data_IF_405891231954
#
_entry.id   IF_405891231954
#
_cell.length_a   1.000
_cell.length_b   1.000
_cell.length_c   1.000
_cell.angle_alpha   90.00
_cell.angle_beta   90.00
_cell.angle_gamma   90.00
#
_symmetry.space_group_name_H-M   'P 1'
#
loop_
_entity.id
_entity.type
_entity.pdbx_description
1 polymer ?
#
# COMPACT_ATOMS: atom_id res chain seq x y z
N UNK A 1 -13.92 -26.27 28.47
CA UNK A 1 -13.37 -26.85 27.29
C UNK A 1 -13.36 -26.32 26.11
N UNK A 2 -13.01 -26.13 24.91
CA UNK A 2 -13.13 -25.28 23.83
C UNK A 2 -13.59 -26.42 22.59
N UNK A 3 -15.01 -26.21 22.34
CA UNK A 3 -15.63 -27.28 21.86
C UNK A 3 -15.77 -26.53 19.88
N UNK A 4 -15.11 -25.15 19.85
CA UNK A 4 -15.05 -24.44 18.61
C UNK A 4 -14.72 -25.09 17.61
N UNK A 5 -13.07 -25.65 17.59
CA UNK A 5 -12.85 -25.72 16.86
C UNK A 5 -12.96 -27.04 16.25
N UNK A 6 -13.97 -27.78 17.13
CA UNK A 6 -14.53 -29.85 16.43
C UNK A 6 -16.42 -29.31 15.59
N UNK A 7 -16.30 -27.88 15.19
CA UNK A 7 -17.37 -27.26 14.73
C UNK A 7 -17.19 -26.82 13.13
N UNK A 8 -17.88 -27.99 11.85
CA UNK A 8 -17.42 -27.66 10.34
C UNK A 8 -18.11 -26.54 10.37
N UNK A 9 -18.63 -25.29 10.96
CA UNK A 9 -18.90 -24.11 10.77
C UNK A 9 -17.37 -23.23 11.45
N UNK A 10 -16.41 -23.39 12.02
CA UNK A 10 -15.63 -22.56 12.24
C UNK A 10 -14.90 -21.89 11.60
N UNK A 11 -15.40 -20.34 11.50
CA UNK A 11 -14.37 -19.61 10.11
C UNK A 11 -13.00 -20.11 9.87
N UNK A 12 -11.97 -19.70 11.56
CA UNK A 12 -11.01 -20.40 11.23
C UNK A 12 -10.45 -21.90 11.07
N UNK A 13 -11.35 -22.83 10.71
CA UNK A 13 -10.81 -24.18 10.54
C UNK A 13 -10.47 -23.90 9.18
N UNK A 14 -8.95 -24.37 9.06
CA UNK A 14 -8.26 -24.64 7.76
C UNK A 14 -9.07 -24.70 6.38
N UNK A 15 -10.43 -25.45 6.37
CA UNK A 15 -11.20 -26.31 5.36
C UNK A 15 -12.12 -24.65 4.85
N UNK A 16 -12.27 -23.90 5.76
CA UNK A 16 -13.12 -23.09 5.90
C UNK A 16 -12.49 -21.80 5.19
N UNK A 17 -11.24 -21.45 5.63
CA UNK A 17 -10.48 -20.49 4.91
C UNK A 17 -9.92 -21.48 3.39
N UNK A 18 -9.39 -21.97 3.34
CA UNK A 18 -9.29 -22.76 1.92
C UNK A 18 -10.59 -22.01 0.89
N UNK A 19 -11.98 -22.55 1.58
CA UNK A 19 -13.02 -22.29 0.72
C UNK A 19 -13.10 -20.75 0.14
N UNK A 20 -12.93 -20.17 1.53
CA UNK A 20 -13.30 -18.99 1.30
C UNK A 20 -12.35 -18.50 0.11
N UNK A 21 -10.63 -18.57 0.21
CA UNK A 21 -9.67 -18.23 -0.72
C UNK A 21 -9.67 -18.32 -1.67
N UNK A 22 -10.88 -20.01 -2.19
CA UNK A 22 -11.24 -20.13 -3.83
C UNK A 22 -12.24 -19.34 -3.97
N UNK A 23 -13.07 -18.81 -3.08
CA UNK A 23 -14.29 -18.23 -4.02
C UNK A 23 -13.97 -16.66 -3.86
N UNK A 24 -12.61 -16.07 -2.99
CA UNK A 24 -12.29 -14.78 -3.22
C UNK A 24 -11.24 -15.04 -4.46
N UNK A 25 -10.34 -16.04 -4.63
CA UNK A 25 -9.80 -16.30 -5.87
C UNK A 25 -10.32 -16.12 -7.03
N UNK A 26 -11.93 -17.12 -7.37
CA UNK A 26 -12.62 -16.84 -8.63
C UNK A 26 -13.18 -15.85 -8.44
N UNK A 27 -13.71 -15.38 -7.83
CA UNK A 27 -14.48 -13.59 -7.79
C UNK A 27 -13.42 -12.64 -8.15
N UNK A 28 -12.13 -12.55 -7.51
CA UNK A 28 -10.96 -11.94 -8.37
C UNK A 28 -10.91 -12.61 -10.27
N UNK A 29 -10.61 -13.81 -10.40
CA UNK A 29 -10.59 -13.91 -11.42
C UNK A 29 -11.62 -13.44 -12.56
N UNK A 30 -12.66 -13.68 -12.52
CA UNK A 30 -13.86 -12.89 -13.20
C UNK A 30 -13.96 -11.57 -12.90
N UNK A 31 -14.16 -10.98 -12.21
CA UNK A 31 -13.44 -9.86 -12.34
C UNK A 31 -11.95 -8.95 -13.20
N UNK A 32 -10.90 -9.74 -13.25
CA UNK A 32 -10.11 -9.74 -14.11
C UNK A 32 -10.47 -9.88 -15.39
N UNK A 33 -11.25 -10.97 -15.78
CA UNK A 33 -11.66 -11.32 -17.09
C UNK A 33 -12.65 -10.07 -17.71
N UNK A 34 -13.31 -9.86 -16.98
CA UNK A 34 -14.31 -8.38 -17.02
C UNK A 34 -13.42 -7.17 -17.39
N UNK A 35 -12.34 -7.08 -16.81
CA UNK A 35 -12.11 -5.83 -16.84
C UNK A 35 -11.50 -6.11 -17.97
N UNK A 36 -10.56 -6.98 -18.37
CA UNK A 36 -9.93 -7.44 -19.86
C UNK A 36 -10.52 -7.48 -20.63
N UNK A 37 -11.90 -7.64 -21.01
CA UNK A 37 -12.99 -7.74 -22.15
C UNK A 37 -13.07 -6.05 -22.30
N UNK A 38 -13.53 -5.36 -21.28
CA UNK A 38 -13.45 -3.87 -21.16
C UNK A 38 -12.56 -3.52 -22.00
N UNK A 39 -11.26 -3.36 -21.29
CA UNK A 39 -10.26 -3.12 -22.30
C UNK A 39 -9.55 -3.49 -23.65
N UNK A 40 -10.31 -4.01 -24.22
CA UNK A 40 -9.88 -4.91 -25.68
C UNK A 40 -11.14 -4.01 -25.89
N UNK A 41 -12.29 -4.04 -25.49
CA UNK A 41 -13.72 -3.44 -26.03
C UNK A 41 -13.44 -1.86 -26.72
N UNK A 42 -12.71 -1.43 -25.69
CA UNK A 42 -12.16 -0.10 -25.73
C UNK A 42 -11.07 0.27 -26.86
N UNK A 43 -10.13 -0.60 -27.14
CA UNK A 43 -9.32 -0.64 -27.20
C UNK A 43 -9.98 -0.99 -29.03
N UNK A 44 -10.64 -1.56 -29.06
CA UNK A 44 -11.72 -1.77 -30.30
C UNK A 44 -12.07 -0.45 -31.46
N UNK A 45 -12.85 0.11 -30.30
CA UNK A 45 -13.51 1.01 -29.98
C UNK A 45 -12.64 2.39 -30.56
N UNK A 46 -11.60 2.69 -30.38
CA UNK A 46 -10.94 3.35 -30.45
C UNK A 46 -10.17 3.09 -32.00
N UNK A 47 -9.53 2.07 -32.12
CA UNK A 47 -9.47 1.69 -33.46
C UNK A 47 -10.23 2.11 -34.46
N UNK A 48 -11.74 1.29 -34.39
CA UNK A 48 -12.51 1.83 -35.25
C UNK A 48 -13.16 2.88 -35.74
N UNK A 49 -13.30 3.94 -34.40
CA UNK A 49 -13.21 5.31 -34.64
C UNK A 49 -11.69 6.27 -35.73
N UNK A 50 -10.77 5.71 -35.35
CA UNK A 50 -9.69 6.30 -36.28
C UNK A 50 -8.99 5.58 -37.66
N UNK A 51 -10.11 4.55 -38.10
CA UNK A 51 -10.40 3.79 -38.71
C UNK A 51 -10.96 4.66 -39.83
N UNK A 52 -12.49 4.98 -39.60
CA UNK A 52 -13.73 5.45 -40.01
C UNK A 52 -13.31 6.71 -40.10
N UNK A 53 -12.58 7.76 -39.31
CA UNK A 53 -11.88 9.22 -39.47
C UNK A 53 -10.98 9.13 -40.83
N UNK A 54 -9.99 7.87 -40.50
CA UNK A 54 -9.13 7.85 -41.99
C UNK A 54 -9.65 7.62 -42.93
N UNK A 55 -10.72 6.58 -43.16
CA UNK A 55 -11.62 6.22 -44.27
C UNK A 55 -12.29 7.78 -44.58
N UNK A 56 -12.81 8.74 -43.57
CA UNK A 56 -13.40 10.09 -44.05
C UNK A 56 -12.41 11.03 -44.73
N UNK A 57 -11.26 11.25 -43.77
CA UNK A 57 -10.61 11.64 -44.59
C UNK A 57 -10.09 11.84 -45.85
N UNK A 58 -9.89 9.83 -46.13
CA UNK A 58 -9.19 9.55 -47.55
C UNK A 58 -10.48 9.55 -49.10
N UNK A 59 -11.94 9.76 -48.10
CA UNK A 59 -12.84 10.22 -49.45
C UNK A 59 -13.08 11.47 -50.08
N UNK A 60 -12.52 12.14 -48.68
CA UNK A 60 -12.28 13.88 -48.92
C UNK A 60 -11.61 14.52 -49.58
N UNK A 61 -10.08 14.04 -49.47
CA UNK A 61 -9.34 13.75 -50.02
C UNK A 61 -9.41 13.06 -51.87
N UNK A 62 -10.00 13.17 -52.47
CA UNK A 62 -9.64 13.02 -53.96
C UNK A 62 -8.10 12.53 -54.28
N UNK A 63 -7.73 11.34 -54.76
CA UNK A 63 -6.59 10.96 -54.85
C UNK A 63 -5.50 11.99 -55.42
N UNK A 64 -4.40 12.44 -54.38
CA UNK A 64 -3.57 13.07 -54.66
C UNK A 64 -2.62 12.35 -54.69
N UNK A 65 -2.28 11.27 -56.00
CA UNK A 65 -1.07 10.53 -56.77
C UNK A 65 0.31 11.40 -56.23
N UNK A 66 0.97 10.36 -54.95
CA UNK A 66 1.97 11.01 -54.27
C UNK A 66 3.42 11.01 -55.63
N UNK A 67 3.16 11.89 -56.32
CA UNK A 67 4.37 12.25 -57.58
C UNK A 67 5.42 12.22 -56.42
N UNK A 68 6.60 11.02 -55.79
CA UNK A 68 7.42 11.24 -55.40
C UNK A 68 8.30 10.95 -56.27
N UNK A 69 9.41 12.57 -57.08
CA UNK A 69 10.54 12.80 -56.87
C UNK A 69 10.92 14.01 -55.51
N UNK A 70 12.25 13.38 -55.77
CA UNK A 70 12.99 14.05 -54.31
C UNK A 70 13.49 12.68 -53.23
N UNK A 71 13.65 11.29 -53.71
CA UNK A 71 14.70 10.80 -52.69
C UNK A 71 15.03 9.47 -52.63
N UNK A 72 16.62 9.07 -53.26
CA UNK A 72 16.82 7.61 -53.78
C UNK A 72 16.86 6.53 -52.43
N UNK A 73 15.48 6.50 -52.24
CA UNK A 73 15.65 4.96 -51.31
C UNK A 73 16.11 3.84 -51.94
N UNK A 74 16.95 3.28 -51.61
CA UNK A 74 17.76 2.03 -52.18
C UNK A 74 16.60 0.78 -51.93
N UNK A 75 15.20 1.32 -52.60
CA UNK A 75 14.16 -0.49 -51.72
C UNK A 75 14.64 -1.43 -52.69
N UNK A 76 14.98 -1.51 -53.69
CA UNK A 76 15.57 -2.16 -54.75
C UNK A 76 16.63 -3.30 -54.08
N UNK A 77 16.53 -4.46 -54.34
CA UNK A 77 17.71 -5.58 -53.94
C UNK A 77 18.19 -6.13 -55.61
N UNK A 78 19.65 -6.37 -55.56
CA UNK A 78 20.48 -6.73 -56.53
C UNK A 78 18.80 -7.48 -57.07
N UNK A 79 18.37 -8.31 -57.34
CA UNK A 79 17.44 -8.88 -57.85
C UNK A 79 16.16 -8.07 -58.12
N UNK A 80 16.16 -7.16 -58.46
CA UNK A 80 15.05 -6.34 -58.50
C UNK A 80 13.58 -6.49 -57.86
N UNK A 81 14.13 -7.16 -56.58
CA UNK A 81 12.81 -6.92 -56.02
C UNK A 81 12.47 -5.70 -55.29
N UNK A 82 11.53 -5.01 -54.93
CA UNK A 82 11.03 -4.42 -53.82
C UNK A 82 11.01 -4.80 -52.57
N UNK A 83 11.93 -4.37 -51.42
CA UNK A 83 11.94 -4.90 -50.09
C UNK A 83 11.29 -3.96 -49.75
N UNK A 84 10.46 -3.80 -48.62
CA UNK A 84 9.99 -2.50 -48.20
C UNK A 84 10.05 -2.83 -46.65
N UNK A 85 10.89 -3.60 -46.27
CA UNK A 85 11.23 -4.60 -44.88
C UNK A 85 12.86 -4.24 -44.76
N UNK A 86 13.74 -3.94 -45.48
CA UNK A 86 15.15 -3.57 -45.66
C UNK A 86 15.16 -2.85 -44.60
N UNK A 87 14.74 -1.25 -44.08
CA UNK A 87 15.37 -0.86 -42.57
C UNK A 87 14.95 -1.62 -41.78
N UNK A 88 13.76 -2.51 -41.79
CA UNK A 88 13.18 -3.18 -40.68
C UNK A 88 14.18 -4.47 -40.23
N UNK A 89 14.83 -5.34 -41.62
CA UNK A 89 15.39 -6.22 -41.17
C UNK A 89 17.01 -5.65 -40.15
N UNK A 90 17.82 -4.03 -41.22
CA UNK A 90 18.74 -3.73 -40.54
C UNK A 90 18.68 -3.10 -39.45
N UNK A 91 17.40 -3.37 -38.92
CA UNK A 91 17.17 -2.79 -37.26
C UNK A 91 17.34 -1.57 -37.09
N UNK A 92 16.81 -0.52 -38.11
CA UNK A 92 17.20 0.88 -38.53
C UNK A 92 15.67 1.87 -37.62
N UNK A 93 14.82 0.67 -37.66
CA UNK A 93 13.71 1.17 -37.03
C UNK A 93 13.50 1.48 -35.51
N UNK A 94 13.13 2.65 -34.90
CA UNK A 94 12.61 2.85 -34.22
C UNK A 94 11.99 2.02 -32.94
N UNK A 95 10.91 1.15 -33.44
CA UNK A 95 9.96 0.07 -33.24
C UNK A 95 10.37 -0.84 -32.74
N UNK A 96 11.77 -1.48 -32.94
CA UNK A 96 12.51 -2.41 -32.10
C UNK A 96 13.60 -2.20 -31.12
N UNK A 97 13.26 -0.90 -31.09
CA UNK A 97 14.49 -0.14 -29.58
C UNK A 97 13.47 -0.23 -28.53
N UNK A 98 13.34 -1.72 -27.97
CA UNK A 98 12.84 -1.90 -26.28
C UNK A 98 13.08 -0.54 -25.74
N UNK A 99 12.21 0.24 -24.69
CA UNK A 99 12.02 1.04 -24.33
C UNK A 99 13.32 1.01 -23.52
N UNK A 100 14.34 1.51 -23.50
CA UNK A 100 15.46 1.66 -22.25
C UNK A 100 15.31 2.09 -20.94
N UNK A 101 14.05 2.55 -20.80
CA UNK A 101 13.51 3.22 -19.60
C UNK A 101 13.17 1.85 -19.11
N UNK A 102 11.97 1.19 -19.31
CA UNK A 102 11.61 0.23 -19.31
C UNK A 102 12.43 -1.08 -18.65
N UNK A 103 13.26 -1.26 -19.41
CA UNK A 103 14.44 -2.39 -18.99
C UNK A 103 15.27 -1.89 -18.13
N UNK A 104 15.85 -0.93 -17.98
CA UNK A 104 16.32 -0.24 -16.96
C UNK A 104 14.97 -0.22 -15.21
N UNK A 105 14.01 0.15 -15.33
CA UNK A 105 12.95 0.28 -14.68
C UNK A 105 13.18 -1.34 -14.41
N UNK A 106 12.99 -2.54 -14.84
CA UNK A 106 12.46 -3.85 -14.78
C UNK A 106 14.36 -4.45 -13.89
N UNK A 107 15.03 -3.82 -14.72
CA UNK A 107 16.54 -4.41 -13.78
C UNK A 107 16.08 -3.63 -12.24
N UNK A 108 16.05 -2.26 -12.36
CA UNK A 108 15.68 -1.74 -10.41
C UNK A 108 14.76 -2.53 -10.10
N UNK A 109 13.34 -2.86 -10.26
CA UNK A 109 12.75 -3.61 -9.30
C UNK A 109 13.18 -4.96 -9.24
N UNK A 110 14.06 -5.77 -9.98
CA UNK A 110 14.62 -7.14 -9.50
C UNK A 110 15.28 -6.66 -8.88
N UNK A 111 16.75 -5.93 -8.57
CA UNK A 111 17.44 -5.10 -7.20
C UNK A 111 16.77 -5.18 -6.26
N UNK A 112 15.96 -4.71 -6.49
CA UNK A 112 14.71 -3.98 -4.79
C UNK A 112 14.26 -5.40 -4.59
N UNK A 113 13.84 -5.85 -5.41
CA UNK A 113 13.43 -7.17 -4.75
C UNK A 113 14.50 -8.29 -4.03
N UNK A 114 15.36 -7.99 -5.25
CA UNK A 114 16.76 -9.01 -4.20
C UNK A 114 17.58 -8.46 -3.35
N UNK A 115 17.27 -6.87 -3.25
CA UNK A 115 18.09 -6.42 -1.90
C UNK A 115 17.16 -6.52 -0.53
N UNK A 116 15.62 -6.78 -0.67
CA UNK A 116 14.68 -6.89 -0.03
C UNK A 116 15.11 -8.16 0.60
N UNK A 117 14.43 -9.29 -0.69
CA UNK A 117 15.09 -10.71 -0.16
C UNK A 117 16.31 -10.83 0.87
N UNK A 118 17.38 -9.85 0.37
CA UNK A 118 18.81 -10.20 0.60
C UNK A 118 19.55 -11.18 -0.38
N UNK A 119 19.49 -11.43 -1.55
CA UNK A 119 20.28 -12.27 -2.14
C UNK A 119 20.84 -10.93 -2.59
N UNK A 120 20.86 -9.89 -2.71
CA UNK A 120 21.72 -8.39 -3.13
C UNK A 120 22.41 -7.78 -1.95
N UNK A 121 22.07 -8.14 -0.94
CA UNK A 121 22.38 -7.25 0.41
C UNK A 121 24.28 -7.81 0.51
N UNK A 122 24.52 -7.10 0.17
CA UNK A 122 25.96 -7.17 0.88
C UNK A 122 26.30 -7.04 2.43
N UNK A 123 27.09 -8.66 2.70
CA UNK A 123 27.18 -8.68 4.20
C UNK A 123 27.79 -7.63 4.56
N UNK A 124 27.45 -6.98 5.91
CA UNK A 124 28.19 -6.00 6.71
C UNK A 124 27.30 -5.02 6.31
N UNK A 125 26.52 -4.06 5.24
CA UNK A 125 25.85 -3.13 4.76
C UNK A 125 25.02 -2.46 6.01
N UNK A 126 24.49 -3.59 6.85
CA UNK A 126 23.68 -3.04 8.12
C UNK A 126 24.34 -2.82 9.98
N UNK A 127 25.67 -3.35 9.33
CA UNK A 127 26.38 -3.62 10.72
C UNK A 127 26.01 -1.95 11.23
N UNK A 128 26.53 -1.82 12.48
CA UNK A 128 26.56 -0.79 13.75
C UNK A 128 27.89 0.02 13.29
N UNK A 129 28.97 -0.01 12.74
CA UNK A 129 30.17 0.43 12.22
C UNK A 129 29.65 1.17 10.89
N UNK A 130 28.94 0.42 9.58
CA UNK A 130 28.37 1.14 8.57
C UNK A 130 27.50 2.37 8.87
N UNK A 131 26.86 2.03 10.10
CA UNK A 131 25.76 3.29 10.29
C UNK A 131 26.02 4.03 11.23
N UNK A 132 27.81 3.96 11.30
CA UNK A 132 27.79 4.73 12.76
C UNK A 132 27.18 4.64 14.11
N UNK A 133 26.11 3.51 13.71
CA UNK A 133 25.13 3.66 15.62
C UNK A 133 26.03 2.90 15.95
N UNK A 134 26.51 3.62 17.86
CA UNK A 134 27.06 2.72 18.71
C UNK A 134 26.11 1.72 19.12
N UNK A 135 26.60 0.70 19.55
CA UNK A 135 25.78 -0.15 20.40
C UNK A 135 25.62 -0.20 22.09
N UNK A 136 24.61 -0.54 22.76
CA UNK A 136 24.56 0.23 24.23
C UNK A 136 25.55 -0.56 24.54
N UNK A 137 26.24 -1.66 24.36
CA UNK A 137 27.19 -2.74 25.05
C UNK A 137 28.68 -1.42 24.50
N UNK A 138 28.73 -0.68 23.33
CA UNK A 138 29.97 -0.14 23.13
C UNK A 138 30.24 1.40 24.01
N UNK A 139 28.76 1.70 24.37
CA UNK A 139 28.89 3.30 25.22
C UNK A 139 29.11 2.41 26.72
N UNK A 140 29.97 3.25 27.33
CA UNK A 140 29.66 3.20 28.93
C UNK A 140 28.72 3.75 29.65
N UNK A 141 27.63 3.39 30.37
CA UNK A 141 26.77 4.10 31.14
C UNK A 141 26.93 5.92 31.18
N UNK A 142 26.65 7.03 31.02
CA UNK A 142 26.87 8.20 31.95
C UNK A 142 26.82 8.31 33.28
N UNK A 143 27.93 8.41 33.73
CA UNK A 143 27.70 8.54 35.21
C UNK A 143 27.51 9.51 35.82
N UNK A 144 28.04 10.66 34.53
CA UNK A 144 28.34 12.24 35.24
C UNK A 144 27.23 12.94 35.37
N UNK A 145 26.05 12.30 34.38
CA UNK A 145 24.85 13.04 35.06
C UNK A 145 23.87 12.62 36.07
N UNK A 146 24.08 13.42 36.99
CA UNK A 146 23.48 13.79 38.89
C UNK A 146 21.47 14.11 37.82
N UNK A 147 21.09 13.16 37.32
CA UNK A 147 19.91 12.72 37.34
C UNK A 147 19.84 12.26 38.63
N UNK A 148 19.66 12.48 39.51
CA UNK A 148 19.42 11.62 41.29
C UNK A 148 17.85 11.11 41.04
N UNK A 149 16.83 10.51 39.85
CA UNK A 149 16.12 10.05 39.99
C UNK A 149 16.46 8.75 39.45
N UNK A 150 16.70 7.88 40.75
CA UNK A 150 16.99 6.41 40.72
C UNK A 150 15.38 5.92 40.43
N UNK A 151 15.79 5.04 39.08
CA UNK A 151 14.92 4.39 38.29
C UNK A 151 13.96 3.41 39.12
N UNK A 152 12.77 3.34 39.56
CA UNK A 152 11.88 2.34 40.49
C UNK A 152 12.59 2.77 41.66
N UNK A 153 12.11 3.47 42.20
CA UNK A 153 12.44 4.31 43.97
C UNK A 153 11.15 3.80 44.43
N UNK A 154 10.38 3.53 43.85
CA UNK A 154 8.73 2.99 44.61
C UNK A 154 8.36 1.44 44.71
N UNK A 155 9.88 0.75 43.85
CA UNK A 155 9.67 -0.63 44.15
C UNK A 155 10.68 -0.82 45.27
N UNK A 156 11.96 -0.08 44.64
CA UNK A 156 13.05 -0.86 46.13
C UNK A 156 12.28 -0.47 47.03
N UNK A 157 11.74 1.06 47.70
CA UNK A 157 11.22 1.09 48.70
C UNK A 157 10.01 -0.07 49.35
N UNK A 158 9.03 -0.31 47.90
CA UNK A 158 8.13 -1.75 48.71
C UNK A 158 8.62 -3.15 48.81
N UNK A 159 10.16 -3.24 48.86
CA UNK A 159 11.12 -4.40 48.85
C UNK A 159 12.06 -3.88 49.68
N UNK A 160 12.40 -3.01 50.34
CA UNK A 160 12.92 -2.91 51.25
C UNK A 160 12.78 -3.51 52.92
N UNK A 161 13.38 -4.48 53.24
CA UNK A 161 13.62 -5.40 54.63
C UNK A 161 13.20 -4.33 55.91
N UNK A 162 13.91 -3.17 55.67
CA UNK A 162 13.49 -2.63 56.81
C UNK A 162 11.99 -2.05 56.96
N UNK A 163 11.00 -1.64 55.91
CA UNK A 163 9.65 -1.41 55.37
C UNK A 163 8.80 -2.74 56.31
N UNK A 164 9.32 -3.76 56.49
CA UNK A 164 9.17 -4.76 57.09
C UNK A 164 9.11 -4.76 58.34
N UNK A 165 10.45 -5.02 58.80
CA UNK A 165 10.58 -4.72 59.94
C UNK A 165 10.02 -3.87 61.16
N UNK A 166 9.98 -2.47 60.95
CA UNK A 166 9.20 -1.31 61.13
C UNK A 166 7.81 -1.49 61.49
N UNK A 167 7.31 -2.25 61.05
CA UNK A 167 5.72 -2.54 61.29
C UNK A 167 5.67 -3.41 62.72
N UNK A 168 6.79 -4.12 62.77
CA UNK A 168 6.46 -5.20 63.86
C UNK A 168 7.52 -4.30 64.79
N UNK A 169 8.00 -3.28 64.55
CA UNK A 169 9.08 -2.72 65.86
C UNK A 169 8.48 -1.70 66.57
N UNK A 170 7.44 -0.59 65.67
CA UNK A 170 6.42 -0.01 66.13
C UNK A 170 5.44 -0.24 66.73
N UNK A 171 5.30 -0.62 67.83
CA UNK A 171 3.94 -1.08 68.84
C UNK A 171 3.31 0.17 68.82
N UNK A 172 1.93 0.63 68.44
CA UNK A 172 0.70 1.67 69.35
C UNK A 172 1.32 1.48 70.10
N UNK A 173 1.85 2.53 71.18
CA UNK A 173 1.42 2.62 72.53
C UNK A 173 -0.32 2.93 73.22
N UNK A 174 -1.07 1.93 73.46
CA UNK A 174 -2.33 1.60 73.87
C UNK A 174 -2.89 2.77 74.74
N UNK A 175 -3.36 3.77 73.87
CA UNK A 175 -4.54 4.60 74.16
C UNK A 175 -5.20 5.17 73.21
N UNK A 176 -6.42 4.54 73.11
CA UNK A 176 -7.74 4.63 72.76
C UNK A 176 -8.54 3.17 72.58
N UNK A 177 -9.07 2.54 73.37
CA UNK A 177 -10.18 1.48 72.48
C UNK A 177 -11.30 1.89 71.97
N UNK A 178 -12.09 1.29 70.91
CA UNK A 178 -13.09 0.52 71.03
C UNK A 178 -13.55 -0.17 69.72
N UNK A 179 -13.88 -1.24 70.19
CA UNK A 179 -14.37 -2.61 69.96
C UNK A 179 -14.41 -3.07 68.23
N UNK A 180 -14.64 -4.43 68.66
CA UNK A 180 -14.88 -5.81 67.96
C UNK A 180 -14.81 -5.90 66.53
N UNK A 181 -13.86 -7.13 65.95
CA UNK A 181 -14.49 -8.63 65.90
C UNK A 181 -13.16 -8.93 65.52
N UNK A 182 -12.54 -10.10 65.89
CA UNK A 182 -11.71 -11.32 65.09
C UNK A 182 -12.62 -12.29 64.32
N UNK A 183 -11.81 -13.17 63.14
CA UNK A 183 -11.19 -14.17 63.35
C UNK A 183 -9.84 -14.23 62.81
N UNK A 184 -9.15 -15.13 62.89
CA UNK A 184 -8.22 -15.61 63.54
C UNK A 184 -7.49 -16.41 61.70
N UNK A 185 -5.60 -15.81 61.35
CA UNK A 185 -5.22 -16.99 60.91
C UNK A 185 -5.08 -17.46 59.80
N UNK A 186 -4.08 -16.40 58.49
CA UNK A 186 -3.28 -17.63 58.02
C UNK A 186 -2.69 -17.24 56.64
N UNK A 187 -1.10 -17.66 56.51
CA UNK A 187 -1.05 -17.30 55.25
C UNK A 187 0.54 -16.38 55.39
N UNK A 188 1.64 -17.71 55.79
CA UNK A 188 2.78 -17.05 55.35
C UNK A 188 2.25 -17.23 53.52
N UNK A 189 2.22 -16.46 52.84
CA UNK A 189 2.46 -16.27 51.65
C UNK A 189 3.35 -15.32 51.02
N UNK A 190 4.09 -16.03 50.54
CA UNK A 190 4.86 -15.29 49.16
C UNK A 190 4.21 -15.09 48.26
N UNK A 191 3.65 -13.67 47.65
CA UNK A 191 3.40 -13.41 46.62
C UNK A 191 3.33 -14.54 45.61
N UNK A 192 3.33 -15.35 45.44
CA UNK A 192 3.47 -15.98 43.68
C UNK A 192 2.22 -14.92 43.04
N UNK A 193 2.67 -14.55 41.51
CA UNK A 193 2.06 -13.55 40.79
C UNK A 193 0.51 -13.35 40.70
N UNK A 194 0.45 -12.80 40.98
CA UNK A 194 -1.41 -12.69 40.73
C UNK A 194 -1.31 -11.64 39.42
N UNK A 195 -1.15 -12.50 37.97
CA UNK A 195 -1.14 -11.81 36.97
C UNK A 195 -2.79 -10.95 36.54
N UNK A 196 -3.09 -10.38 37.79
CA UNK A 196 -4.34 -9.84 37.47
C UNK A 196 -4.42 -8.79 36.11
N UNK A 197 -4.63 -9.18 35.63
CA UNK A 197 -4.96 -8.37 33.74
C UNK A 197 -6.30 -7.78 34.14
N UNK A 198 -5.99 -6.42 34.60
CA UNK A 198 -7.09 -5.23 34.30
C UNK A 198 -6.94 -4.60 33.15
N UNK A 199 -7.68 -4.60 32.15
CA UNK A 199 -8.16 -4.67 30.74
C UNK A 199 -8.32 -2.98 31.54
N UNK A 200 -7.31 -2.07 30.96
CA UNK A 200 -7.45 -0.74 30.67
C UNK A 200 -8.02 -1.06 29.47
N UNK A 201 -9.03 -0.03 29.00
CA UNK A 201 -9.57 0.30 27.73
C UNK A 201 -8.20 1.45 27.23
N UNK A 202 -7.05 0.80 26.31
CA UNK A 202 -6.55 1.77 25.52
C UNK A 202 -6.93 2.19 23.84
N UNK A 203 -6.77 3.35 24.42
CA UNK A 203 -7.31 4.06 22.68
C UNK A 203 -6.75 3.03 21.53
N UNK A 204 -7.55 3.06 20.70
CA UNK A 204 -7.30 2.44 19.48
C UNK A 204 -5.92 3.26 18.39
N UNK A 205 -5.26 3.00 18.53
CA UNK A 205 -3.99 3.21 17.51
C UNK A 205 -4.29 2.98 15.79
N UNK A 206 -5.11 4.18 15.69
CA UNK A 206 -5.71 3.91 13.60
C UNK A 206 -4.56 3.32 12.96
N UNK A 207 -4.81 2.07 13.06
CA UNK A 207 -4.08 1.61 11.54
C UNK A 207 -4.50 1.94 10.13
N UNK A 208 -3.95 2.94 9.45
CA UNK A 208 -4.47 3.24 8.60
C UNK A 208 -4.02 1.58 7.88
N UNK A 209 -5.23 1.29 7.47
CA UNK A 209 -6.02 0.14 5.91
C UNK A 209 -6.04 1.27 4.92
N UNK A 210 -5.02 0.57 3.86
CA UNK A 210 -5.43 1.70 2.04
C UNK A 210 -6.54 0.43 2.28
N UNK A 211 -7.67 1.12 2.14
CA UNK A 211 -9.23 0.87 1.16
C UNK A 211 -9.09 1.88 0.43
N UNK A 212 -8.70 1.19 -1.13
CA UNK A 212 -9.23 2.07 -2.22
C UNK A 212 -10.87 1.50 -2.06
N UNK A 213 -11.57 2.54 -1.87
CA UNK A 213 -12.88 2.64 -2.15
C UNK A 213 -13.35 3.81 -2.67
N UNK A 214 -13.60 3.24 -3.99
CA UNK A 214 -14.55 3.69 -5.73
C UNK A 214 -15.58 4.54 -4.98
N UNK A 215 -15.46 5.26 -5.05
CA UNK A 215 -16.48 6.64 -5.09
C UNK A 215 -17.53 6.68 -6.12
N UNK A 216 -18.48 6.24 -5.69
CA UNK A 216 -20.02 6.47 -6.35
C UNK A 216 -20.26 7.70 -6.54
N UNK A 217 -20.33 8.33 -7.68
CA UNK A 217 -21.38 9.02 -8.32
C UNK A 217 -22.07 10.09 -7.47
N UNK A 218 -21.99 11.34 -7.34
CA UNK A 218 -22.88 12.43 -6.99
C UNK A 218 -22.90 13.25 -8.34
N UNK A 219 -24.12 13.04 -9.39
CA UNK A 219 -24.22 13.35 -10.37
C UNK A 219 -24.72 15.18 -9.78
N UNK A 220 -24.30 16.22 -10.02
CA UNK A 220 -24.64 17.42 -9.64
C UNK A 220 -25.37 17.30 -11.07
N UNK A 221 -26.79 17.94 -11.03
CA UNK A 221 -27.52 18.05 -12.70
C UNK A 221 -27.29 20.19 -12.76
N UNK A 222 -26.14 19.81 -13.55
CA UNK A 222 -26.41 21.26 -13.77
C UNK A 222 -27.31 21.14 -15.23
N UNK A 223 -28.74 22.44 -14.64
CA UNK A 223 -29.55 22.65 -15.29
C UNK A 223 -28.64 22.97 -16.89
N UNK A 224 -29.83 22.73 -18.30
CA UNK A 224 -29.50 23.68 -19.04
C UNK A 224 -30.78 25.01 -18.95
N UNK A 225 -30.04 26.10 -19.33
CA UNK A 225 -31.11 27.18 -19.44
C UNK A 225 -30.95 27.57 -20.98
N UNK A 226 -31.44 27.05 -21.89
CA UNK A 226 -31.98 27.32 -23.13
C UNK A 226 -33.23 28.18 -23.20
N UNK A 227 -32.85 29.65 -23.40
CA UNK A 227 -33.86 30.58 -23.49
C UNK A 227 -33.37 30.10 -24.99
N UNK A 228 -34.84 30.22 -25.45
CA UNK A 228 -35.72 30.41 -26.73
C UNK A 228 -35.10 32.21 -26.98
N UNK A 229 -35.14 32.90 -27.80
CA UNK A 229 -36.03 33.88 -28.41
C UNK A 229 -35.57 33.68 -29.68
N UNK A 230 -36.36 33.31 -30.77
CA UNK A 230 -36.71 34.21 -31.68
C UNK A 230 -37.27 35.25 -31.17
N UNK A 231 -37.21 36.22 -32.33
CA UNK A 231 -37.29 36.53 -34.12
C UNK A 231 -37.11 38.50 -33.58
N UNK A 232 -36.04 38.66 -34.75
CA UNK A 232 -36.81 40.18 -35.16
C UNK A 232 -35.87 40.22 -36.74
N UNK A 233 -36.16 40.13 -37.79
CA UNK A 233 -36.08 40.48 -39.53
C UNK A 233 -36.14 41.65 -39.05
N UNK A 234 -35.18 42.14 -40.00
CA UNK A 234 -35.23 43.58 -40.77
C UNK A 234 -34.35 43.92 -41.72
N UNK A 235 -34.77 44.06 -43.11
CA UNK A 235 -33.84 44.37 -44.36
C UNK A 235 -33.60 45.54 -44.55
N UNK A 236 -32.40 45.84 -44.91
CA UNK A 236 -32.09 47.01 -45.76
C UNK A 236 -30.61 47.41 -45.89
N UNK A 237 -29.91 46.95 -46.89
CA UNK A 237 -30.02 47.35 -48.71
C UNK A 237 -28.46 48.43 -47.75
N UNK A 238 -28.13 48.08 -49.53
CA UNK A 238 -27.06 49.13 -50.04
C UNK A 238 -25.46 49.87 -49.56
N UNK A 239 -24.37 48.89 -50.53
CA UNK A 239 -23.17 50.14 -51.00
C UNK A 239 -22.36 51.10 -49.97
N UNK A 240 -21.11 50.39 -49.99
CA UNK A 240 -20.58 51.49 -50.58
C UNK A 240 -18.84 50.97 -50.78
#
# INVERSE_FOLDING_TARGET
MNILPKKRWHVRNRDNIARVRKDEAKAAEEERLKQERAKLAEREARTQLLRDKAKERLKTSEFISFSSEDAPVNIQTEDGHINFFKDFEEGIDECKKANVEHDKEKKEEQEQYEKKIGYLTYLGQDTNEALGKQSWYNVAPDRLHKNNEEVNLKTKAKLDPLSIMKKYITKPDATVAKNKDVPKESNLRFPAENISKQKKHKEKGKYKTDSESDSSERRKKKRTKKCSNSDESNDESEAA
#
